data_IF_534455973611
#
_entry.id   IF_534455973611
#
_cell.length_a   1.000
_cell.length_b   1.000
_cell.length_c   1.000
_cell.angle_alpha   90.00
_cell.angle_beta   90.00
_cell.angle_gamma   90.00
#
_symmetry.space_group_name_H-M   'P 1'
#
loop_
_entity.id
_entity.type
_entity.pdbx_description
1 polymer ?
#
# COMPACT_ATOMS: atom_id res chain seq x y z
N UNK A 1 -3.08 -17.16 -19.61
CA UNK A 1 -3.62 -18.25 -19.10
C UNK A 1 -5.01 -17.39 -17.97
N UNK A 2 -6.34 -17.17 -17.85
CA UNK A 2 -6.89 -17.26 -17.29
C UNK A 2 -7.48 -17.48 -15.65
N UNK A 3 -7.28 -16.93 -14.91
CA UNK A 3 -7.46 -17.26 -13.54
C UNK A 3 -8.93 -17.19 -13.27
N UNK A 4 -9.43 -18.25 -12.82
CA UNK A 4 -11.16 -18.57 -12.41
C UNK A 4 -11.12 -18.57 -10.92
N UNK A 5 -10.37 -18.50 -10.01
CA UNK A 5 -10.36 -18.10 -8.61
C UNK A 5 -8.94 -17.29 -8.09
N UNK A 6 -9.18 -16.09 -8.35
CA UNK A 6 -7.83 -14.97 -8.26
C UNK A 6 -8.90 -14.50 -7.16
N UNK A 7 -8.31 -14.27 -5.48
CA UNK A 7 -8.55 -13.84 -4.49
C UNK A 7 -7.99 -13.10 -3.96
N UNK A 8 -8.74 -11.85 -3.92
CA UNK A 8 -7.69 -10.53 -3.24
C UNK A 8 -7.79 -10.86 -1.41
N UNK A 9 -6.88 -10.07 -1.13
CA UNK A 9 -6.37 -10.69 0.52
C UNK A 9 -6.94 -9.57 1.60
N UNK A 10 -8.20 -8.58 0.71
CA UNK A 10 -9.00 -7.94 1.32
C UNK A 10 -10.12 -7.16 0.56
N UNK A 11 -11.52 -6.76 1.37
CA UNK A 11 -12.72 -6.37 0.82
C UNK A 11 -12.98 -5.53 0.42
N UNK A 12 -11.27 -4.44 1.00
CA UNK A 12 -11.16 -3.20 0.04
C UNK A 12 -9.90 -2.79 0.14
N UNK A 13 -9.79 -1.26 -0.35
CA UNK A 13 -8.58 -0.59 -0.58
C UNK A 13 -7.89 -1.05 -0.32
N UNK A 14 -6.94 -0.27 0.61
CA UNK A 14 -5.50 -0.07 1.65
C UNK A 14 -5.20 -1.42 1.94
N UNK A 15 -5.99 -2.31 2.62
CA UNK A 15 -5.32 -3.39 2.77
C UNK A 15 -5.29 -4.63 1.72
N UNK A 16 -6.08 -4.23 0.45
CA UNK A 16 -5.73 -5.55 -0.53
C UNK A 16 -4.49 -4.76 -1.19
N UNK A 17 -4.68 -3.58 -1.48
CA UNK A 17 -3.29 -2.60 -2.16
C UNK A 17 -2.32 -3.43 -1.49
N UNK A 18 -2.17 -2.98 0.11
CA UNK A 18 -0.73 -3.31 1.07
C UNK A 18 -0.41 -4.88 0.72
N UNK A 19 -1.24 -5.93 0.81
CA UNK A 19 -0.42 -6.97 0.53
C UNK A 19 -0.52 -7.05 -0.55
N UNK A 20 -0.83 -6.94 -1.82
CA UNK A 20 -0.83 -6.70 -3.00
C UNK A 20 0.92 -6.48 -3.19
N UNK A 21 1.43 -4.82 -2.43
CA UNK A 21 2.83 -4.50 -3.07
C UNK A 21 3.47 -5.32 -1.86
N UNK A 22 3.64 -5.71 -0.61
CA UNK A 22 4.63 -6.67 0.02
C UNK A 22 4.37 -8.42 -0.07
N UNK A 23 3.45 -8.75 -0.74
CA UNK A 23 3.12 -10.34 -0.61
C UNK A 23 2.99 -10.52 0.69
N UNK A 24 2.52 -10.44 1.97
CA UNK A 24 2.12 -9.93 3.15
C UNK A 24 0.75 -9.99 3.29
N UNK A 25 -0.04 -10.76 4.23
CA UNK A 25 -1.02 -10.21 4.65
C UNK A 25 -1.14 -9.05 5.10
N UNK A 26 -2.84 -8.26 5.25
CA UNK A 26 -2.14 -6.94 5.74
C UNK A 26 -2.04 -6.26 7.08
N UNK A 27 -3.04 -7.41 7.91
CA UNK A 27 -2.35 -7.40 9.36
C UNK A 27 -0.57 -7.61 9.82
N UNK A 28 0.06 -8.50 9.02
CA UNK A 28 1.25 -8.00 9.19
C UNK A 28 2.04 -6.84 9.02
N UNK A 29 1.14 -5.67 8.46
CA UNK A 29 1.98 -4.39 8.07
C UNK A 29 1.31 -3.68 8.87
N UNK A 30 0.18 -3.58 9.55
CA UNK A 30 -0.43 -2.84 9.89
C UNK A 30 -1.80 -2.59 9.32
N UNK A 31 -1.54 -2.51 8.06
CA UNK A 31 -2.36 -2.01 7.08
C UNK A 31 -4.64 -2.28 7.52
N UNK A 32 -4.36 -2.37 8.67
CA UNK A 32 -5.78 -2.98 9.15
C UNK A 32 -5.94 -2.23 9.93
N UNK A 33 -7.73 -1.74 10.46
CA UNK A 33 -8.56 -1.58 11.33
C UNK A 33 -9.21 -2.70 12.35
N UNK A 34 -9.39 -2.26 13.41
CA UNK A 34 -10.56 -2.77 14.00
C UNK A 34 -11.66 -1.83 14.55
N UNK A 35 -11.88 -0.46 14.15
CA UNK A 35 -12.95 0.61 13.85
C UNK A 35 -13.36 0.46 12.11
N UNK A 36 -14.50 1.39 12.36
CA UNK A 36 -15.66 1.32 11.56
C UNK A 36 -14.95 1.97 10.31
N UNK A 37 -13.31 3.13 10.50
CA UNK A 37 -13.07 3.16 8.84
C UNK A 37 -11.57 2.42 9.37
N UNK A 38 -11.14 1.25 8.20
CA UNK A 38 -10.56 0.66 7.79
C UNK A 38 -9.87 0.86 6.33
N UNK A 39 -9.95 2.10 5.83
CA UNK A 39 -9.31 2.51 4.71
C UNK A 39 -8.55 3.86 4.75
N UNK A 40 -7.61 4.27 4.50
CA UNK A 40 -7.25 5.43 4.15
C UNK A 40 -7.94 6.87 3.98
N UNK A 41 -8.64 7.61 4.58
CA UNK A 41 -9.46 8.41 4.26
C UNK A 41 -9.27 9.92 3.58
N UNK A 42 -8.02 10.49 4.51
CA UNK A 42 -7.26 11.52 4.47
C UNK A 42 -6.07 11.61 3.93
N UNK A 43 -5.65 12.48 3.68
CA UNK A 43 -4.08 12.24 2.62
C UNK A 43 -3.36 12.97 3.89
N UNK A 44 -3.75 13.42 4.75
CA UNK A 44 -2.63 14.01 6.08
C UNK A 44 -2.94 13.18 6.94
N UNK A 45 -3.12 12.07 6.42
CA UNK A 45 -3.51 10.83 7.65
C UNK A 45 -2.04 10.48 8.04
N UNK A 46 -1.36 10.09 9.03
CA UNK A 46 -0.29 9.66 9.73
C UNK A 46 -0.52 8.31 9.60
N UNK A 47 -1.53 7.58 8.79
CA UNK A 47 -1.32 5.98 8.48
C UNK A 47 -1.03 5.93 7.43
N UNK A 48 0.05 4.74 7.02
CA UNK A 48 0.27 4.27 5.62
C UNK A 48 1.36 2.75 5.69
N UNK A 49 1.62 2.40 4.39
CA UNK A 49 2.41 1.44 4.51
C UNK A 49 3.71 1.64 5.36
N UNK A 50 4.45 0.46 6.24
CA UNK A 50 5.34 1.17 6.59
C UNK A 50 6.67 1.03 6.65
N UNK A 51 7.62 2.11 6.48
CA UNK A 51 8.86 2.06 5.76
C UNK A 51 9.78 0.71 5.79
N UNK A 52 9.88 0.15 6.62
CA UNK A 52 10.12 -1.11 6.80
C UNK A 52 9.79 -2.47 6.33
N UNK A 53 8.46 -2.26 5.47
CA UNK A 53 8.15 -2.93 4.86
C UNK A 53 8.71 -3.08 3.08
N UNK A 54 8.81 -4.29 2.51
CA UNK A 54 9.62 -4.02 1.27
C UNK A 54 8.36 -4.47 0.15
N UNK A 55 8.36 -3.63 -0.92
CA UNK A 55 7.70 -4.23 -1.91
C UNK A 55 8.14 -4.75 -2.83
N UNK A 56 7.08 -5.61 -4.44
CA UNK A 56 8.23 -5.83 -5.23
C UNK A 56 8.89 -4.84 -5.76
N UNK A 57 8.21 -3.94 -6.25
CA UNK A 57 9.08 -2.89 -6.63
C UNK A 57 10.17 -2.14 -6.39
N UNK A 58 10.31 -2.15 -4.72
CA UNK A 58 11.41 -1.72 -3.95
C UNK A 58 12.63 -3.11 -4.62
N UNK A 59 12.49 -4.48 -4.56
CA UNK A 59 13.03 -5.53 -5.27
C UNK A 59 13.54 -5.49 -6.22
N UNK A 60 12.30 -5.53 -7.16
CA UNK A 60 12.77 -5.39 -8.81
C UNK A 60 13.56 -4.17 -9.20
N UNK A 61 13.72 -2.84 -8.64
CA UNK A 61 13.97 -2.16 -8.24
C UNK A 61 15.96 -1.96 -8.25
N UNK A 62 16.10 -3.02 -7.17
CA UNK A 62 17.45 -3.75 -6.58
C UNK A 62 17.98 -4.69 -7.60
N UNK A 63 17.43 -5.05 -8.54
CA UNK A 63 17.73 -5.88 -9.33
C UNK A 63 17.90 -5.15 -11.11
N UNK A 64 17.62 -3.79 -10.75
CA UNK A 64 18.19 -2.96 -12.20
C UNK A 64 17.15 -2.76 -13.00
N UNK A 65 15.60 -3.04 -12.60
CA UNK A 65 14.48 -2.64 -13.21
C UNK A 65 13.91 -0.73 -12.84
N UNK A 66 13.42 -0.40 -13.76
CA UNK A 66 13.40 1.15 -13.73
C UNK A 66 11.66 0.70 -13.61
N UNK A 67 11.24 1.04 -12.23
CA UNK A 67 9.73 1.11 -11.47
C UNK A 67 8.92 2.30 -11.71
N UNK A 68 7.69 2.29 -12.28
CA UNK A 68 7.01 3.55 -11.88
C UNK A 68 5.48 3.15 -11.56
N UNK A 69 4.49 3.84 -11.00
CA UNK A 69 3.26 3.86 -10.30
C UNK A 69 2.10 4.80 -11.08
N UNK A 70 0.90 4.33 -11.93
CA UNK A 70 0.61 4.95 -12.64
C UNK A 70 -1.26 5.08 -11.76
N UNK A 71 -1.88 5.79 -11.66
CA UNK A 71 -3.28 5.85 -11.23
C UNK A 71 -3.11 5.57 -9.45
N UNK A 72 -3.80 4.56 -8.54
CA UNK A 72 -4.29 4.89 -7.29
C UNK A 72 -3.54 4.52 -6.62
N UNK A 73 -2.61 5.07 -5.56
CA UNK A 73 -1.61 4.55 -4.54
C UNK A 73 -2.47 3.83 -3.10
N UNK A 74 -3.10 4.94 -2.32
CA UNK A 74 -4.15 4.69 -1.14
C UNK A 74 -3.15 3.78 -0.07
N UNK A 75 -1.87 3.96 0.21
CA UNK A 75 -1.53 3.71 0.95
C UNK A 75 -0.82 4.36 2.08
N UNK A 76 -1.08 5.70 2.02
CA UNK A 76 -0.63 6.54 2.93
C UNK A 76 0.83 8.14 1.87
N UNK A 77 0.97 9.11 2.46
CA UNK A 77 1.26 10.24 1.65
C UNK A 77 2.66 9.96 2.84
N UNK A 78 4.30 10.89 2.36
CA UNK A 78 4.93 11.16 3.35
C UNK A 78 4.91 12.38 3.63
N UNK A 79 5.48 13.28 4.05
CA UNK A 79 5.50 14.63 4.80
C UNK A 79 6.77 14.89 4.80
N UNK A 80 7.73 14.77 3.93
CA UNK A 80 9.38 14.78 3.56
C UNK A 80 9.24 16.46 2.79
N UNK A 81 8.50 16.87 2.11
CA UNK A 81 8.63 17.99 1.68
C UNK A 81 7.47 18.64 1.77
N UNK A 82 7.68 20.08 1.48
CA UNK A 82 6.07 21.04 1.97
C UNK A 82 5.67 20.78 0.70
N UNK A 83 5.73 20.16 -0.49
CA UNK A 83 4.70 20.02 -1.99
C UNK A 83 3.83 18.34 -1.43
N UNK A 84 4.48 17.72 -0.44
CA UNK A 84 3.85 16.11 0.01
C UNK A 84 2.16 16.52 0.41
N UNK A 85 1.20 17.20 0.56
CA UNK A 85 -0.03 17.70 0.83
C UNK A 85 -0.40 17.05 2.21
N UNK A 86 0.54 16.50 2.68
CA UNK A 86 0.53 15.85 4.20
C UNK A 86 -0.34 16.95 5.27
N UNK A 87 -0.84 17.85 5.08
CA UNK A 87 -1.67 18.83 6.12
C UNK A 87 -2.99 19.00 5.99
#
# INVERSE_FOLDING_TARGET
VKLTQHIAAAPLCSPSRAAFMTGRYAIRSGMVSTGRVQVLLFLGGSGGLPPSETTFAKRLQQQGYTTGLIGKWHLGLNCEHRGDHCH
#
